data_IF_485183755301
#
_entry.id   IF_485183755301
#
_cell.length_a   1.000
_cell.length_b   1.000
_cell.length_c   1.000
_cell.angle_alpha   90.00
_cell.angle_beta   90.00
_cell.angle_gamma   90.00
#
_symmetry.space_group_name_H-M   'P 1'
#
loop_
_entity.id
_entity.type
_entity.pdbx_description
1 polymer ?
#
# COMPACT_ATOMS: atom_id res chain seq x y z
N UNK A 1 -22.77 -18.24 -2.07
CA UNK A 1 -22.41 -17.88 -1.20
C UNK A 1 -22.86 -17.07 0.13
N UNK A 2 -23.11 -17.03 1.56
CA UNK A 2 -24.23 -16.97 2.52
C UNK A 2 -24.07 -15.42 2.88
N UNK A 3 -24.70 -14.90 2.93
CA UNK A 3 -25.15 -13.37 3.35
C UNK A 3 -24.69 -13.12 4.41
N UNK A 4 -23.87 -12.24 4.69
CA UNK A 4 -23.20 -11.78 5.61
C UNK A 4 -24.30 -11.38 7.28
N UNK A 5 -24.41 -12.08 8.50
CA UNK A 5 -25.55 -12.01 8.93
C UNK A 5 -25.23 -10.62 9.43
N UNK A 6 -26.21 -9.87 10.09
CA UNK A 6 -26.68 -8.53 10.54
C UNK A 6 -25.04 -7.99 12.08
N UNK A 7 -24.86 -9.28 12.56
CA UNK A 7 -23.89 -9.42 13.59
C UNK A 7 -22.56 -9.16 13.01
N UNK A 8 -22.10 -10.01 11.66
CA UNK A 8 -21.21 -9.91 11.01
C UNK A 8 -20.73 -8.54 10.27
N UNK A 9 -21.90 -8.04 9.51
CA UNK A 9 -21.77 -6.32 9.01
C UNK A 9 -21.43 -5.19 10.15
N UNK A 10 -22.65 -5.56 11.45
CA UNK A 10 -21.84 -4.66 12.36
C UNK A 10 -20.37 -4.97 12.90
N UNK A 11 -20.04 -5.79 12.54
CA UNK A 11 -18.42 -6.21 12.59
C UNK A 11 -17.44 -5.52 11.76
N UNK A 12 -17.86 -5.61 10.94
CA UNK A 12 -17.04 -5.01 9.72
C UNK A 12 -17.28 -3.96 10.05
N UNK A 13 -18.35 -3.10 9.90
CA UNK A 13 -18.16 -1.71 10.06
C UNK A 13 -17.53 -1.32 11.29
N UNK A 14 -17.56 -1.21 12.56
CA UNK A 14 -16.18 -1.47 13.64
C UNK A 14 -15.32 -1.36 12.91
N UNK A 15 -14.56 -1.85 12.68
CA UNK A 15 -13.14 -2.55 11.97
C UNK A 15 -12.93 -1.57 11.27
N UNK A 16 -13.77 -0.99 10.20
CA UNK A 16 -13.96 -0.02 9.48
C UNK A 16 -13.70 1.48 10.32
N UNK A 17 -14.51 2.21 10.89
CA UNK A 17 -14.18 2.75 11.60
C UNK A 17 -13.29 2.54 12.50
N UNK A 18 -12.45 1.90 12.98
CA UNK A 18 -11.33 1.18 14.16
C UNK A 18 -10.23 1.93 12.84
N UNK A 19 -10.12 1.33 11.74
CA UNK A 19 -9.04 1.68 10.52
C UNK A 19 -9.11 3.21 9.84
N UNK A 20 -10.43 3.77 9.79
CA UNK A 20 -10.07 4.99 9.53
C UNK A 20 -9.51 6.24 10.45
N UNK A 21 -9.56 5.56 12.50
CA UNK A 21 -9.65 6.86 13.20
C UNK A 21 -8.11 6.26 13.61
N UNK A 22 -7.66 4.86 13.24
CA UNK A 22 -6.65 4.73 14.05
C UNK A 22 -4.80 5.73 14.21
N UNK A 23 -4.51 6.29 15.31
CA UNK A 23 -3.88 7.17 15.49
C UNK A 23 -2.15 7.22 15.32
N UNK A 24 -2.11 5.75 15.48
CA UNK A 24 -0.54 5.46 15.37
C UNK A 24 -0.44 3.98 14.65
N UNK A 25 0.89 3.61 14.62
CA UNK A 25 1.37 2.19 13.76
C UNK A 25 0.54 1.34 14.65
N UNK A 26 0.94 1.07 16.12
CA UNK A 26 -0.23 0.14 16.79
C UNK A 26 -1.19 -0.45 17.21
N UNK A 27 -2.05 1.03 16.30
CA UNK A 27 -3.51 0.29 16.06
C UNK A 27 -3.72 0.59 14.90
N UNK A 28 -3.08 0.78 13.86
CA UNK A 28 -3.24 -0.12 12.25
C UNK A 28 -2.44 -1.57 12.24
N UNK A 29 -1.91 -1.91 12.88
CA UNK A 29 -1.02 -3.14 12.76
C UNK A 29 -2.13 -3.86 13.02
N UNK A 30 -3.36 -4.35 13.38
CA UNK A 30 -4.07 -5.35 13.30
C UNK A 30 -4.90 -5.47 11.80
N UNK A 31 -5.00 -4.35 10.85
CA UNK A 31 -5.58 -4.35 10.16
C UNK A 31 -5.08 -4.92 8.90
N UNK A 32 -3.41 -4.73 9.17
CA UNK A 32 -2.48 -5.67 7.79
C UNK A 32 -3.29 -7.25 7.05
N UNK A 33 -3.86 -7.35 8.59
CA UNK A 33 -4.41 -8.84 7.56
C UNK A 33 -5.83 -9.37 7.73
N UNK A 34 -6.50 -7.86 8.16
CA UNK A 34 -8.34 -7.74 8.03
C UNK A 34 -8.15 -9.12 6.58
N UNK A 35 -9.53 -9.51 7.10
CA UNK A 35 -10.00 -10.14 5.78
C UNK A 35 -10.65 -9.45 4.54
N UNK A 36 -11.48 -8.44 5.14
CA UNK A 36 -11.63 -7.38 3.95
C UNK A 36 -10.69 -6.36 3.63
N UNK A 37 -10.32 -6.26 2.16
CA UNK A 37 -9.39 -5.80 1.16
C UNK A 37 -9.72 -3.82 1.40
N UNK A 38 -11.26 -3.56 1.65
CA UNK A 38 -11.46 -2.27 1.68
C UNK A 38 -10.89 -1.76 2.94
N UNK A 39 -10.79 -2.76 3.94
CA UNK A 39 -10.65 -2.11 5.58
C UNK A 39 -9.32 -2.28 5.31
N UNK A 40 -7.98 -2.92 4.99
CA UNK A 40 -6.50 -2.93 4.80
C UNK A 40 -6.43 -1.92 3.62
N UNK A 41 -7.28 -1.27 2.90
CA UNK A 41 -6.77 -0.44 1.66
C UNK A 41 -6.97 1.17 2.68
N UNK A 42 -8.39 1.06 3.52
CA UNK A 42 -8.57 2.24 4.53
C UNK A 42 -7.16 2.49 5.72
N UNK A 43 -6.89 1.39 5.83
CA UNK A 43 -5.90 1.48 6.98
C UNK A 43 -4.32 1.55 6.11
N UNK A 44 -4.34 1.19 5.02
CA UNK A 44 -2.99 2.40 4.22
C UNK A 44 -3.21 3.60 3.90
N UNK A 45 -4.20 3.70 3.71
CA UNK A 45 -4.70 5.42 3.52
C UNK A 45 -4.62 6.47 4.25
N UNK A 46 -4.47 5.91 5.81
CA UNK A 46 -4.51 6.42 7.06
C UNK A 46 -3.66 7.54 7.53
N UNK A 47 -3.76 8.59 7.08
CA UNK A 47 -2.79 9.99 7.50
C UNK A 47 -1.30 9.50 8.57
N UNK A 48 -1.53 8.90 9.49
CA UNK A 48 -1.10 8.34 10.61
C UNK A 48 -0.18 6.97 9.99
N UNK A 49 -0.21 6.54 9.00
CA UNK A 49 0.75 5.67 8.57
C UNK A 49 1.78 5.94 8.30
N UNK A 50 2.96 5.56 8.91
CA UNK A 50 4.12 5.77 8.95
C UNK A 50 5.05 5.23 7.87
N UNK A 51 6.54 5.07 7.17
CA UNK A 51 6.89 4.74 6.31
C UNK A 51 6.82 2.77 6.65
N UNK A 52 7.25 2.71 7.67
CA UNK A 52 7.59 1.13 8.18
C UNK A 52 6.13 0.71 7.81
N UNK A 53 5.21 1.12 8.38
CA UNK A 53 3.70 -0.22 8.51
C UNK A 53 3.14 0.22 7.06
N UNK A 54 3.34 1.38 6.00
CA UNK A 54 3.41 1.12 4.81
C UNK A 54 4.03 0.36 3.84
N UNK A 55 5.32 0.15 4.55
CA UNK A 55 5.89 -1.32 3.79
C UNK A 55 5.51 -2.32 3.89
N UNK A 56 5.14 -2.61 5.20
CA UNK A 56 4.01 -3.75 5.52
C UNK A 56 2.99 -4.18 4.82
N UNK A 57 2.41 -3.01 4.43
CA UNK A 57 1.12 -3.14 3.54
C UNK A 57 1.53 -3.08 2.34
N UNK A 58 2.55 -2.56 1.15
CA UNK A 58 2.92 -3.21 0.08
C UNK A 58 3.42 -4.11 0.10
N UNK A 59 2.97 -5.44 1.09
CA UNK A 59 3.47 -6.85 0.60
C UNK A 59 1.86 -7.45 0.42
N UNK A 60 0.27 -6.52 0.52
CA UNK A 60 -0.82 -7.03 0.67
C UNK A 60 -1.19 -8.10 -0.96
N UNK A 61 -1.86 -9.29 -1.08
CA UNK A 61 -1.82 -9.62 -2.11
C UNK A 61 -2.91 -8.75 -3.16
N UNK A 62 -3.88 -7.94 -2.63
CA UNK A 62 -4.68 -6.88 -3.32
C UNK A 62 -4.01 -5.96 -4.07
N UNK A 63 -4.06 -5.62 -5.25
CA UNK A 63 -3.21 -4.21 -5.77
C UNK A 63 -3.28 -2.93 -5.57
N UNK A 64 -4.86 -3.01 -4.93
CA UNK A 64 -4.97 -1.58 -4.64
C UNK A 64 -5.02 -1.27 -3.49
N UNK A 65 -4.53 -2.32 -2.11
CA UNK A 65 -4.06 -1.67 -1.25
C UNK A 65 -2.36 -1.28 -1.45
N UNK A 66 -2.06 -1.74 -2.60
CA UNK A 66 -0.40 -1.42 -2.89
C UNK A 66 -0.77 -0.02 -3.30
N UNK A 67 -1.49 0.00 -4.38
CA UNK A 67 -1.50 1.88 -4.43
C UNK A 67 -2.00 2.38 -3.56
N UNK A 68 -2.93 2.55 -2.61
CA UNK A 68 -3.12 3.28 -1.27
C UNK A 68 -1.58 3.62 -0.80
N UNK A 69 -1.04 2.90 -0.67
CA UNK A 69 0.44 2.72 0.01
C UNK A 69 1.47 3.44 -0.97
N UNK A 70 1.33 3.46 -2.36
CA UNK A 70 2.25 4.65 -3.27
C UNK A 70 1.99 5.41 -3.33
N UNK A 71 0.47 5.97 -3.27
CA UNK A 71 -0.33 7.38 -3.25
C UNK A 71 -0.05 8.08 -1.98
N UNK A 72 0.58 7.59 -1.01
CA UNK A 72 0.98 8.03 0.41
C UNK A 72 1.90 9.04 0.33
N UNK A 73 1.23 9.59 1.10
CA UNK A 73 2.65 11.15 1.32
C UNK A 73 4.17 10.27 1.97
N UNK A 74 3.54 9.27 3.03
CA UNK A 74 4.56 8.94 3.87
C UNK A 74 5.41 7.80 3.58
N UNK A 75 5.12 7.50 2.30
CA UNK A 75 5.77 6.00 1.49
C UNK A 75 7.24 6.25 1.41
N UNK A 76 8.15 5.44 1.84
CA UNK A 76 9.79 5.56 1.22
C UNK A 76 9.80 5.18 0.50
N UNK A 77 10.86 5.67 -0.11
CA UNK A 77 11.69 5.44 -1.76
C UNK A 77 12.01 4.04 -1.99
N UNK A 78 12.71 3.10 -0.36
CA UNK A 78 12.65 1.92 -0.38
C UNK A 78 11.05 1.26 -0.51
N UNK A 79 10.61 1.56 -0.34
CA UNK A 79 9.15 0.76 -0.54
C UNK A 79 8.36 0.63 -2.11
N UNK A 80 8.79 1.71 -2.18
CA UNK A 80 8.81 2.08 -4.27
C UNK A 80 9.73 1.03 -4.93
N UNK A 81 10.74 1.45 -4.76
CA UNK A 81 11.43 0.64 -5.36
C UNK A 81 11.03 -0.95 -5.40
N UNK A 82 10.97 -1.41 -4.53
CA UNK A 82 10.35 -2.87 -4.15
C UNK A 82 9.18 -3.40 -4.63
N UNK A 83 8.28 -2.35 -5.11
CA UNK A 83 6.76 -1.84 -5.75
C UNK A 83 6.89 -2.31 -7.15
N UNK A 84 8.31 -2.44 -7.70
CA UNK A 84 8.67 -2.28 -9.39
C UNK A 84 8.92 -3.68 -9.62
N UNK A 85 8.11 -4.18 -10.62
CA UNK A 85 8.71 -5.47 -11.67
C UNK A 85 9.53 -5.32 -12.52
N UNK A 86 10.48 -6.17 -12.57
CA UNK A 86 11.82 -6.61 -13.56
C UNK A 86 11.15 -6.99 -14.68
N UNK A 87 10.03 -8.20 -14.94
CA UNK A 87 9.99 -8.63 -15.24
C UNK A 87 8.80 -8.26 -16.26
N UNK A 88 9.15 -7.37 -17.66
CA UNK A 88 8.56 -6.76 -18.78
C UNK A 88 6.83 -7.30 -18.77
N UNK A 89 6.93 -8.32 -18.79
CA UNK A 89 4.80 -9.20 -18.53
C UNK A 89 4.47 -8.77 -17.33
N UNK A 90 5.25 -8.49 -16.21
CA UNK A 90 4.67 -8.71 -15.50
C UNK A 90 4.22 -7.50 -14.65
N UNK A 91 4.83 -6.27 -15.54
CA UNK A 91 4.37 -5.56 -14.92
C UNK A 91 3.16 -4.45 -15.06
N UNK A 92 2.30 -4.63 -14.08
CA UNK A 92 0.92 -3.43 -13.70
C UNK A 92 1.57 -2.33 -13.38
N UNK A 93 -0.33 -2.41 -12.79
CA UNK A 93 -0.67 -0.74 -12.21
C UNK A 93 0.26 -0.43 -11.41
N UNK A 94 0.42 -1.12 -10.31
CA UNK A 94 1.07 -0.72 -8.65
C UNK A 94 2.94 -0.54 -9.84
N UNK A 95 3.49 -1.30 -10.62
CA UNK A 95 5.03 -1.04 -10.84
C UNK A 95 4.79 0.45 -11.65
N UNK A 96 3.63 0.60 -12.57
CA UNK A 96 3.75 2.39 -13.19
C UNK A 96 3.42 3.04 -12.26
N UNK A 97 2.75 3.53 -11.21
CA UNK A 97 2.26 3.93 -10.60
C UNK A 97 3.43 4.34 -9.40
N UNK A 98 4.44 3.26 -8.69
CA UNK A 98 5.31 3.31 -8.02
C UNK A 98 6.87 3.84 -8.98
N UNK A 99 7.01 3.93 -9.73
CA UNK A 99 7.68 4.56 -11.17
C UNK A 99 7.59 5.92 -10.77
N UNK A 100 5.96 6.16 -11.75
CA UNK A 100 5.85 7.54 -11.74
C UNK A 100 6.11 8.23 -10.43
N UNK A 101 6.07 7.51 -9.17
CA UNK A 101 5.84 8.43 -7.95
C UNK A 101 7.60 8.40 -7.93
N UNK A 102 8.13 7.35 -8.09
CA UNK A 102 10.22 7.94 -8.30
C UNK A 102 10.33 8.95 -9.04
N UNK A 103 10.07 8.97 -10.42
CA UNK A 103 10.54 10.14 -11.10
C UNK A 103 9.68 11.61 -10.60
N UNK A 104 8.66 11.51 -9.94
CA UNK A 104 8.35 12.55 -9.38
C UNK A 104 9.23 13.06 -7.95
N UNK A 105 9.77 12.39 -7.81
CA UNK A 105 11.48 12.17 -6.60
C UNK A 105 12.49 12.45 -7.18
N UNK A 106 12.64 12.77 -8.26
CA UNK A 106 13.82 12.90 -9.13
C UNK A 106 14.60 11.84 -9.42
N UNK A 107 13.92 10.47 -9.39
CA UNK A 107 15.00 9.43 -9.32
C UNK A 107 14.44 9.45 -11.27
N UNK A 108 15.73 8.80 -11.94
CA UNK A 108 15.97 8.40 -13.00
C UNK A 108 16.01 7.16 -13.45
N UNK A 109 15.26 7.02 -14.42
CA UNK A 109 15.04 5.63 -15.03
C UNK A 109 15.96 4.87 -16.58
N UNK A 110 16.62 3.66 -16.12
CA UNK A 110 17.12 3.46 -17.26
C UNK A 110 16.46 2.61 -18.75
N UNK A 111 16.67 2.25 -19.66
CA UNK A 111 16.05 1.90 -20.72
C UNK A 111 15.78 0.21 -20.45
N UNK A 112 15.63 -0.10 -19.61
CA UNK A 112 15.12 -1.55 -19.09
C UNK A 112 13.70 -0.97 -18.09
N UNK A 113 13.83 0.26 -17.90
CA UNK A 113 12.86 0.74 -17.28
C UNK A 113 12.88 0.65 -15.64
N UNK A 114 14.05 0.48 -14.79
CA UNK A 114 14.84 -0.14 -13.82
C UNK A 114 15.47 1.69 -13.17
N UNK A 115 15.41 2.07 -11.57
CA UNK A 115 15.91 2.73 -11.36
C UNK A 115 17.31 2.72 -11.96
N UNK A 116 18.39 3.94 -12.24
CA UNK A 116 19.38 4.08 -12.04
C UNK A 116 19.72 4.70 -10.70
N UNK A 117 20.78 3.73 -10.23
CA UNK A 117 21.63 3.27 -8.83
C UNK A 117 22.46 5.08 -9.19
N UNK A 118 22.26 6.05 -8.31
CA UNK A 118 23.17 7.03 -8.25
C UNK A 118 24.48 6.74 -7.27
N UNK A 119 25.30 6.23 -8.25
CA UNK A 119 27.06 6.12 -8.26
C UNK A 119 27.46 7.25 -6.74
N UNK A 120 27.33 7.35 -5.45
CA UNK A 120 27.54 8.39 -5.11
C UNK A 120 29.21 8.43 -5.40
#
# INVERSE_FOLDING_TARGET
MAKKTPEQKAAEERRYIAACGAANVQELEPFLTDPNQAIRATAAMNPDADAEILDRFADDKFWGVRMEVVRHANVGEATLRRLLESSLPKRGVVHHAARARLEERGIAFGADGMPLEMSV
#
